data_IF_383416673080
#
_entry.id   IF_383416673080
#
_cell.length_a   1.000
_cell.length_b   1.000
_cell.length_c   1.000
_cell.angle_alpha   90.00
_cell.angle_beta   90.00
_cell.angle_gamma   90.00
#
_symmetry.space_group_name_H-M   'P 1'
#
loop_
_entity.id
_entity.type
_entity.pdbx_description
1 polymer ?
#
# COMPACT_ATOMS: atom_id res chain seq x y z
N UNK A 1 -4.80 -14.85 29.37
CA UNK A 1 -4.16 -16.04 28.12
C UNK A 1 -4.88 -15.35 26.58
N UNK A 2 -4.11 -14.42 25.80
CA UNK A 2 -4.52 -14.10 24.96
C UNK A 2 -4.28 -15.72 24.13
N UNK A 3 -5.53 -16.20 23.41
CA UNK A 3 -5.44 -17.49 22.79
C UNK A 3 -4.77 -17.19 21.49
N UNK A 4 -3.74 -17.82 21.30
CA UNK A 4 -2.94 -17.87 19.71
C UNK A 4 -3.62 -17.60 18.82
N UNK A 5 -4.48 -17.25 17.89
CA UNK A 5 -5.15 -17.40 16.96
C UNK A 5 -4.47 -18.06 15.93
N UNK A 6 -4.01 -19.29 15.14
CA UNK A 6 -4.05 -19.43 14.11
C UNK A 6 -4.17 -18.34 12.89
N UNK A 7 -3.06 -18.26 11.74
CA UNK A 7 -3.78 -16.92 11.16
C UNK A 7 -4.37 -18.12 9.41
N UNK A 8 -5.12 -17.14 9.44
CA UNK A 8 -6.02 -17.18 8.48
C UNK A 8 -5.80 -16.50 7.26
N UNK A 9 -6.05 -15.48 7.39
CA UNK A 9 -6.28 -14.08 6.37
C UNK A 9 -4.93 -13.12 6.60
N UNK A 10 -4.30 -13.15 5.07
CA UNK A 10 -3.07 -12.07 5.32
C UNK A 10 -3.57 -10.72 4.16
N UNK A 11 -3.68 -9.05 4.97
CA UNK A 11 -4.41 -8.38 4.21
C UNK A 11 -2.64 -7.59 3.86
N UNK A 12 -2.39 -6.68 2.47
CA UNK A 12 -1.64 -6.02 2.37
C UNK A 12 -2.02 -4.70 1.68
N UNK A 13 -0.75 -3.89 2.46
CA UNK A 13 -1.40 -2.95 1.62
C UNK A 13 -0.77 -2.79 0.10
N UNK A 14 -1.11 -2.16 -0.92
CA UNK A 14 -0.34 -1.83 -2.42
C UNK A 14 0.96 -1.40 -2.46
N UNK A 15 0.88 -0.25 -2.50
CA UNK A 15 2.07 0.72 -2.45
C UNK A 15 3.14 0.79 -1.11
N UNK A 16 4.04 0.04 -1.94
CA UNK A 16 5.15 0.41 -1.01
C UNK A 16 5.34 -0.70 0.13
N UNK A 17 4.42 -1.95 0.21
CA UNK A 17 4.25 -3.09 0.79
C UNK A 17 4.07 -4.10 -0.17
N UNK A 18 3.14 -4.61 -1.10
CA UNK A 18 3.13 -5.64 -1.84
C UNK A 18 3.87 -5.61 -3.35
N UNK A 19 3.55 -4.02 -3.81
CA UNK A 19 4.35 -3.96 -5.10
C UNK A 19 5.04 -2.08 -4.88
N UNK A 20 6.17 -2.47 -5.03
CA UNK A 20 7.10 -1.10 -5.51
C UNK A 20 6.45 -0.62 -6.62
N UNK A 21 5.48 0.30 -7.18
CA UNK A 21 5.35 1.56 -7.62
C UNK A 21 5.95 2.63 -7.54
N UNK A 22 6.75 3.11 -7.62
CA UNK A 22 7.37 4.35 -6.84
C UNK A 22 8.31 4.51 -8.46
N UNK A 23 8.96 3.79 -9.22
CA UNK A 23 9.11 3.83 -10.67
C UNK A 23 8.53 4.83 -11.73
N UNK A 24 6.75 4.22 -11.72
CA UNK A 24 5.92 4.87 -12.20
C UNK A 24 5.68 5.95 -11.83
N UNK A 25 5.72 6.34 -10.43
CA UNK A 25 4.85 7.02 -9.79
C UNK A 25 6.25 8.61 -10.26
N UNK A 26 7.56 8.22 -9.87
CA UNK A 26 8.65 8.95 -10.48
C UNK A 26 8.33 9.51 -11.80
N UNK A 27 8.24 8.40 -12.79
CA UNK A 27 7.99 8.98 -14.50
C UNK A 27 6.74 9.79 -14.57
N UNK A 28 6.00 9.37 -14.50
CA UNK A 28 4.66 10.14 -14.45
C UNK A 28 5.02 11.75 -13.74
N UNK A 29 5.47 11.80 -12.61
CA UNK A 29 5.42 13.03 -11.76
C UNK A 29 6.80 13.76 -12.58
N UNK A 30 7.93 13.27 -13.04
CA UNK A 30 8.77 13.94 -13.63
C UNK A 30 8.34 14.80 -15.29
N UNK A 31 7.43 14.17 -16.14
CA UNK A 31 6.67 14.03 -17.21
C UNK A 31 5.68 15.14 -16.98
N UNK A 32 4.95 15.27 -15.70
CA UNK A 32 4.31 17.09 -15.59
C UNK A 32 5.68 17.97 -15.45
N UNK A 33 5.99 17.42 -14.43
CA UNK A 33 6.91 18.44 -13.93
C UNK A 33 7.33 19.44 -15.01
N UNK A 34 7.87 18.75 -15.92
CA UNK A 34 8.96 18.78 -17.36
C UNK A 34 7.82 19.63 -18.12
N UNK A 35 6.92 19.43 -18.04
CA UNK A 35 5.33 19.78 -18.92
C UNK A 35 5.13 21.53 -18.52
N UNK A 36 5.30 21.90 -17.67
CA UNK A 36 5.40 22.81 -16.62
C UNK A 36 7.25 23.38 -16.31
N UNK A 37 7.98 23.69 -16.78
CA UNK A 37 9.09 24.04 -16.66
C UNK A 37 9.91 23.61 -15.38
N UNK A 38 9.18 22.93 -14.53
CA UNK A 38 9.69 22.19 -13.21
C UNK A 38 11.12 21.68 -12.97
N UNK A 39 11.66 21.77 -11.97
CA UNK A 39 12.69 20.36 -11.81
C UNK A 39 12.53 19.49 -11.86
N UNK A 40 12.88 18.12 -12.25
CA UNK A 40 13.11 16.43 -11.76
C UNK A 40 13.02 16.46 -10.15
N UNK A 41 12.55 15.28 -9.59
CA UNK A 41 12.33 14.80 -8.94
C UNK A 41 13.14 13.67 -8.62
N UNK A 42 13.84 12.94 -7.82
CA UNK A 42 14.70 11.65 -7.83
C UNK A 42 13.71 10.76 -6.84
N UNK A 43 14.12 9.70 -7.15
CA UNK A 43 13.53 8.15 -6.97
C UNK A 43 13.55 8.21 -5.24
N UNK A 44 14.63 8.87 -4.36
CA UNK A 44 14.61 9.06 -2.63
C UNK A 44 13.25 9.96 -2.30
N UNK A 45 13.57 11.07 -3.19
CA UNK A 45 12.48 12.26 -2.80
C UNK A 45 11.18 11.83 -2.64
N UNK A 46 10.77 11.02 -4.22
CA UNK A 46 9.68 10.65 -4.47
C UNK A 46 8.91 9.26 -3.42
N UNK A 47 9.92 8.67 -2.87
CA UNK A 47 9.04 8.05 -1.87
C UNK A 47 9.02 7.83 -1.04
N UNK A 48 9.41 9.49 -0.31
CA UNK A 48 8.77 9.94 1.14
C UNK A 48 7.42 10.27 1.11
N UNK A 49 7.02 10.52 0.00
CA UNK A 49 5.83 10.82 -0.28
C UNK A 49 4.61 10.06 -0.87
N UNK A 50 4.70 9.39 -1.24
CA UNK A 50 3.90 8.12 -2.13
C UNK A 50 2.64 7.71 -1.84
N UNK A 51 3.12 7.50 -0.34
CA UNK A 51 1.75 6.62 0.36
C UNK A 51 0.98 7.71 1.14
N UNK A 52 1.34 8.86 1.08
CA UNK A 52 0.67 10.31 1.54
C UNK A 52 -0.51 10.81 -0.09
N UNK A 53 -0.49 9.90 -1.15
CA UNK A 53 -1.68 10.57 -2.20
C UNK A 53 -1.10 11.36 -3.03
N UNK A 54 -1.78 11.48 -4.18
CA UNK A 54 -1.45 12.25 -5.16
C UNK A 54 -1.46 13.86 -4.91
N UNK A 55 -2.57 14.17 -4.29
CA UNK A 55 -2.79 15.55 -3.94
C UNK A 55 -1.68 16.10 -3.43
N UNK A 56 -1.08 15.53 -2.26
CA UNK A 56 0.09 15.84 -1.49
C UNK A 56 1.17 15.60 -2.14
N UNK A 57 1.62 14.89 -3.22
CA UNK A 57 2.15 14.79 -4.05
C UNK A 57 2.45 16.13 -4.87
N UNK A 58 1.35 16.55 -5.72
CA UNK A 58 1.16 17.77 -6.25
C UNK A 58 1.40 19.32 -5.10
N UNK A 59 0.69 19.32 -4.24
CA UNK A 59 1.21 20.17 -2.72
C UNK A 59 2.46 20.27 -2.81
N UNK A 60 3.51 19.40 -2.60
CA UNK A 60 4.60 19.65 -2.36
C UNK A 60 5.99 19.52 -3.36
N UNK A 61 5.29 19.13 -4.43
CA UNK A 61 6.60 19.19 -5.61
C UNK A 61 6.39 19.92 -6.61
N UNK A 62 4.81 20.76 -6.66
CA UNK A 62 4.53 22.13 -7.18
C UNK A 62 4.70 22.97 -6.31
N UNK A 63 4.70 22.68 -4.90
CA UNK A 63 5.27 24.23 -4.01
C UNK A 63 3.61 25.03 -4.20
N UNK A 64 3.05 24.88 -4.00
CA UNK A 64 1.49 25.18 -3.93
C UNK A 64 0.71 24.68 -2.92
N UNK A 65 -0.88 25.50 -2.68
CA UNK A 65 -1.96 25.19 -1.71
C UNK A 65 -2.78 24.48 -2.22
N UNK A 66 -3.61 23.97 -1.39
CA UNK A 66 -4.77 23.18 -2.41
C UNK A 66 -5.52 24.17 -2.91
N UNK A 67 -5.46 25.28 -2.23
CA UNK A 67 -6.90 26.66 -2.89
C UNK A 67 -5.98 27.33 -3.69
N UNK A 68 -4.62 26.90 -4.89
CA UNK A 68 -4.20 27.72 -6.01
C UNK A 68 -5.06 26.86 -6.70
N UNK A 69 -5.50 27.87 -8.25
CA UNK A 69 -5.81 28.03 -9.17
C UNK A 69 -5.70 26.80 -10.25
N UNK A 70 -4.39 26.46 -10.34
CA UNK A 70 -3.80 25.19 -10.91
C UNK A 70 -3.48 24.18 -10.02
N UNK A 71 -4.15 23.89 -9.07
CA UNK A 71 -4.07 22.89 -8.13
C UNK A 71 -4.82 21.29 -8.60
N UNK A 72 -5.89 21.58 -9.37
CA UNK A 72 -6.65 20.59 -9.66
C UNK A 72 -6.24 20.24 -10.95
N UNK A 73 -5.87 21.44 -11.66
CA UNK A 73 -5.37 20.99 -13.79
C UNK A 73 -3.77 20.12 -13.12
N UNK A 74 -3.04 20.34 -12.23
CA UNK A 74 -1.23 19.55 -11.91
C UNK A 74 -1.99 18.24 -11.53
N UNK A 75 -2.94 17.81 -10.56
CA UNK A 75 -3.47 16.91 -9.83
C UNK A 75 -4.08 16.04 -11.01
N UNK A 76 -4.62 16.21 -11.94
CA UNK A 76 -5.80 15.78 -13.44
C UNK A 76 -4.06 15.45 -13.88
N UNK A 77 -3.53 16.34 -14.85
CA UNK A 77 -2.32 16.15 -15.47
C UNK A 77 -1.75 14.81 -15.36
N UNK A 78 -1.15 14.58 -13.69
CA UNK A 78 -0.95 13.60 -13.09
C UNK A 78 -1.49 12.35 -12.95
N UNK A 79 -2.60 12.71 -12.29
CA UNK A 79 -3.44 11.26 -12.89
C UNK A 79 -3.67 10.27 -14.05
N UNK A 80 -3.73 11.06 -14.91
CA UNK A 80 -3.63 11.20 -16.34
C UNK A 80 -2.38 10.80 -16.71
N UNK A 81 -0.99 10.60 -16.48
CA UNK A 81 -0.38 10.77 -16.90
C UNK A 81 0.68 9.51 -16.02
N UNK A 82 0.38 9.36 -15.23
CA UNK A 82 0.12 7.49 -13.73
C UNK A 82 -0.54 6.59 -14.49
N UNK A 83 -1.82 6.98 -14.98
CA UNK A 83 -2.67 5.72 -16.05
C UNK A 83 -1.91 5.46 -17.35
N UNK A 84 -1.44 6.41 -18.07
CA UNK A 84 -0.43 5.59 -18.70
C UNK A 84 0.42 5.01 -18.88
N UNK A 85 1.66 5.39 -17.43
CA UNK A 85 2.39 4.71 -17.20
C UNK A 85 2.27 3.76 -15.95
N UNK A 86 1.15 2.86 -15.83
CA UNK A 86 0.63 2.34 -15.14
C UNK A 86 1.36 0.88 -15.15
N UNK A 87 2.21 0.13 -14.64
CA UNK A 87 2.23 -1.11 -14.55
C UNK A 87 3.55 -0.98 -15.68
N UNK A 88 4.31 -0.18 -16.11
CA UNK A 88 5.36 -0.20 -16.99
C UNK A 88 6.88 -0.08 -16.45
N UNK A 89 7.11 -0.01 -14.74
CA UNK A 89 8.01 -0.46 -14.07
C UNK A 89 7.47 -0.71 -12.86
N UNK A 90 6.45 -0.84 -12.76
CA UNK A 90 6.13 -1.60 -10.93
C UNK A 90 6.72 -2.81 -11.06
N UNK A 91 7.11 -3.42 -9.87
CA UNK A 91 7.38 -4.78 -9.50
C UNK A 91 7.07 -5.54 -8.27
N UNK A 92 6.51 -6.03 -8.06
CA UNK A 92 6.69 -7.21 -6.50
C UNK A 92 7.94 -7.00 -6.14
N UNK A 93 7.76 -6.70 -4.54
CA UNK A 93 8.88 -6.50 -3.75
C UNK A 93 9.80 -7.94 -3.53
N UNK A 94 11.31 -8.24 -3.85
CA UNK A 94 11.60 -9.29 -4.07
C UNK A 94 11.20 -9.85 -2.46
N UNK A 95 11.34 -11.38 -2.91
CA UNK A 95 10.41 -12.40 -1.68
C UNK A 95 9.62 -12.77 -1.65
N UNK A 96 8.68 -11.89 -2.74
CA UNK A 96 6.97 -11.53 -2.08
C UNK A 96 6.60 -12.46 -3.36
N UNK A 97 7.13 -13.10 -4.51
CA UNK A 97 6.29 -14.05 -4.63
C UNK A 97 6.43 -15.73 -3.99
N UNK A 98 7.44 -15.99 -3.21
CA UNK A 98 7.97 -17.12 -2.65
C UNK A 98 6.73 -16.88 -1.19
N UNK A 99 6.77 -15.75 -0.54
CA UNK A 99 5.50 -15.55 0.37
C UNK A 99 4.05 -15.69 0.08
N UNK A 100 4.06 -15.55 -1.42
CA UNK A 100 2.48 -15.10 -1.73
C UNK A 100 2.20 -17.44 -2.05
N UNK A 101 3.84 -17.90 -2.26
CA UNK A 101 3.19 -19.45 -2.41
C UNK A 101 3.36 -20.12 -1.16
N UNK A 102 4.37 -19.42 -0.09
CA UNK A 102 4.00 -19.78 1.11
C UNK A 102 2.34 -20.20 1.62
N UNK A 103 1.73 -18.89 1.25
CA UNK A 103 0.20 -18.58 1.48
C UNK A 103 -0.28 -19.87 1.17
N UNK A 104 -0.61 -19.98 -0.23
CA UNK A 104 -1.09 -20.60 -1.00
C UNK A 104 -1.12 -22.16 -0.76
N UNK A 105 0.08 -22.77 -0.29
CA UNK A 105 0.89 -24.04 0.21
C UNK A 105 0.15 -23.99 1.54
N UNK A 106 -0.05 -23.63 2.17
CA UNK A 106 -0.73 -23.48 3.88
C UNK A 106 -2.24 -23.16 3.45
N UNK A 107 -2.83 -22.58 2.64
CA UNK A 107 -3.93 -22.75 2.97
C UNK A 107 -4.29 -21.14 2.93
N UNK A 108 -3.34 -20.29 3.28
CA UNK A 108 -4.12 -19.02 3.98
C UNK A 108 -4.52 -18.04 3.05
N UNK A 109 -5.57 -17.56 3.37
CA UNK A 109 -6.24 -16.48 2.16
C UNK A 109 -5.36 -14.96 2.46
N UNK A 110 -5.42 -14.38 1.24
CA UNK A 110 -4.40 -13.05 0.95
C UNK A 110 -5.24 -12.43 0.42
N UNK A 111 -5.54 -10.84 0.25
CA UNK A 111 -6.42 -9.90 -0.29
C UNK A 111 -4.98 -8.46 0.01
N UNK A 112 -6.00 -6.98 -0.44
CA UNK A 112 -5.60 -6.05 -0.39
C UNK A 112 -6.38 -5.47 0.31
N UNK A 113 -6.53 -4.22 1.54
CA UNK A 113 -6.49 -2.69 1.55
C UNK A 113 -5.65 -2.18 1.06
N UNK A 114 -5.95 -0.85 0.63
CA UNK A 114 -4.99 0.29 0.02
C UNK A 114 -5.67 1.51 -0.01
N UNK A 115 -5.13 2.66 0.01
CA UNK A 115 -5.79 3.75 -0.34
C UNK A 115 -5.59 4.45 -1.58
N UNK A 116 -5.17 3.56 -2.36
CA UNK A 116 -5.09 3.77 -3.77
C UNK A 116 -6.56 3.56 -4.75
N UNK A 117 -7.21 4.46 -5.48
CA UNK A 117 -8.34 4.54 -6.00
C UNK A 117 -8.67 3.40 -6.91
N UNK A 118 -9.52 2.15 -7.04
CA UNK A 118 -9.86 0.66 -7.95
C UNK A 118 -9.56 1.07 -9.19
N UNK A 119 -9.67 2.20 -9.60
CA UNK A 119 -9.74 2.72 -11.49
C UNK A 119 -8.50 2.33 -11.66
N UNK A 120 -6.81 2.55 -10.84
CA UNK A 120 -5.71 2.28 -10.81
C UNK A 120 -5.12 0.90 -10.35
N UNK A 121 -6.10 0.56 -9.10
CA UNK A 121 -5.46 -0.74 -8.10
C UNK A 121 -5.76 -2.17 -8.93
N UNK A 122 -7.30 -2.15 -9.53
CA UNK A 122 -7.65 -3.04 -10.67
C UNK A 122 -6.62 -3.45 -11.74
N UNK A 123 -6.51 -2.54 -12.79
CA UNK A 123 -5.33 -2.78 -13.42
C UNK A 123 -4.05 -3.20 -13.39
N UNK A 124 -3.58 -2.56 -12.03
CA UNK A 124 -2.35 -2.68 -11.57
C UNK A 124 -2.04 -4.35 -10.98
N UNK A 125 -3.04 -4.51 -10.11
CA UNK A 125 -3.53 -6.20 -9.72
C UNK A 125 -2.94 -7.05 -10.79
N UNK A 126 -3.90 -6.78 -11.83
CA UNK A 126 -4.10 -7.66 -12.59
C UNK A 126 -3.36 -8.04 -13.94
N UNK A 127 -2.01 -7.18 -13.88
CA UNK A 127 -1.29 -6.98 -14.48
C UNK A 127 0.16 -8.17 -14.08
N UNK A 128 -0.22 -8.74 -12.94
CA UNK A 128 0.99 -9.71 -12.13
C UNK A 128 0.35 -11.18 -12.09
N UNK A 129 0.80 -12.14 -12.70
CA UNK A 129 0.23 -13.35 -13.18
C UNK A 129 0.39 -13.63 -11.76
N UNK A 130 1.65 -13.59 -10.58
CA UNK A 130 1.40 -14.19 -9.02
C UNK A 130 0.19 -13.20 -8.39
N UNK A 131 -0.42 -12.26 -8.35
CA UNK A 131 -1.41 -12.39 -7.28
C UNK A 131 -3.06 -12.59 -8.11
N UNK A 132 -2.81 -13.96 -8.72
CA UNK A 132 -3.99 -14.81 -9.55
C UNK A 132 -4.75 -14.72 -8.30
N UNK A 133 -4.34 -15.69 -7.19
CA UNK A 133 -5.15 -16.22 -6.18
C UNK A 133 -6.08 -14.81 -5.22
N UNK A 134 -5.61 -13.83 -5.39
CA UNK A 134 -6.14 -13.28 -4.38
C UNK A 134 -7.52 -12.66 -4.13
N UNK A 135 -8.26 -12.91 -2.78
CA UNK A 135 -9.27 -13.14 -2.74
C UNK A 135 -10.15 -11.94 -2.74
N UNK A 136 -9.72 -10.61 -2.48
CA UNK A 136 -10.29 -9.41 -1.81
C UNK A 136 -9.78 -8.23 -1.91
N UNK A 137 -10.14 -7.11 -2.99
CA UNK A 137 -9.41 -6.14 -3.05
C UNK A 137 -10.40 -4.91 -2.78
N UNK A 138 -9.88 -4.09 -1.44
CA UNK A 138 -10.74 -2.90 -0.96
C UNK A 138 -9.91 -2.08 -1.01
N UNK A 139 -10.56 -0.80 -2.13
CA UNK A 139 -10.07 0.30 -1.98
C UNK A 139 -11.10 1.57 -1.64
N UNK A 140 -10.52 2.68 -1.42
CA UNK A 140 -11.39 4.18 -0.71
C UNK A 140 -12.67 4.32 -1.35
N UNK A 141 -13.31 3.82 -2.93
CA UNK A 141 -13.98 3.40 -3.23
C UNK A 141 -15.21 2.97 -2.48
N UNK A 142 -14.40 1.59 -2.28
CA UNK A 142 -15.68 0.62 -0.94
C UNK A 142 -15.77 0.78 0.61
N UNK A 143 -15.03 1.88 0.69
CA UNK A 143 -15.85 2.02 2.39
C UNK A 143 -15.96 3.91 2.08
N UNK A 144 -16.97 4.13 3.51
CA UNK A 144 -16.88 5.77 4.01
C UNK A 144 -15.82 6.37 4.17
N UNK A 145 -14.65 5.52 5.27
CA UNK A 145 -13.28 6.08 5.57
C UNK A 145 -12.36 5.20 5.00
N UNK A 146 -10.94 5.83 4.42
CA UNK A 146 -9.86 5.11 4.07
C UNK A 146 -9.28 4.91 5.28
N UNK A 147 -8.40 4.06 5.37
CA UNK A 147 -7.23 4.44 6.47
C UNK A 147 -6.12 5.94 6.82
N UNK A 148 -5.93 5.86 7.83
CA UNK A 148 -5.90 5.00 9.01
C UNK A 148 -7.24 4.62 9.84
N UNK A 149 -8.67 4.84 9.59
CA UNK A 149 -9.73 3.83 9.84
C UNK A 149 -9.42 2.71 9.48
N UNK A 150 -9.91 1.74 10.40
CA UNK A 150 -10.14 0.51 10.53
C UNK A 150 -11.05 -0.13 9.23
N UNK A 151 -12.07 0.46 8.86
CA UNK A 151 -13.22 0.54 8.01
C UNK A 151 -13.06 -1.04 7.03
N UNK A 152 -12.21 -0.52 5.81
CA UNK A 152 -11.55 -1.57 4.71
C UNK A 152 -11.12 -2.75 5.39
N UNK A 153 -10.06 -2.95 6.20
CA UNK A 153 -9.34 -4.12 6.76
C UNK A 153 -10.77 -4.86 7.70
N UNK A 154 -11.50 -4.82 7.85
CA UNK A 154 -12.90 -5.00 8.63
C UNK A 154 -13.99 -5.47 7.68
N UNK A 155 -14.18 -4.70 6.66
CA UNK A 155 -14.47 -4.69 5.65
C UNK A 155 -14.42 -6.22 4.94
N UNK A 156 -13.11 -6.47 4.72
CA UNK A 156 -12.37 -7.66 4.41
C UNK A 156 -12.35 -8.85 4.98
N UNK A 157 -12.39 -8.63 6.19
CA UNK A 157 -12.50 -9.44 7.03
C UNK A 157 -14.05 -10.09 6.88
N UNK A 158 -14.78 -9.19 7.13
CA UNK A 158 -16.30 -9.51 7.21
C UNK A 158 -16.42 -10.54 5.71
N UNK A 159 -16.46 -9.96 4.62
CA UNK A 159 -16.70 -10.54 3.18
C UNK A 159 -15.93 -11.63 3.02
N UNK A 160 -14.68 -11.98 3.81
CA UNK A 160 -14.05 -13.60 3.54
C UNK A 160 -14.73 -14.19 4.97
N UNK A 161 -15.64 -13.60 5.70
CA UNK A 161 -16.13 -14.62 7.13
C UNK A 161 -14.77 -14.82 7.95
N UNK A 162 -13.37 -14.08 8.34
CA UNK A 162 -12.60 -14.19 8.88
C UNK A 162 -12.24 -13.38 10.53
N UNK A 163 -12.66 -13.39 11.66
CA UNK A 163 -12.09 -12.74 12.36
C UNK A 163 -10.90 -11.63 12.52
N UNK A 164 -10.73 -10.95 12.63
CA UNK A 164 -9.97 -9.99 13.03
C UNK A 164 -8.83 -10.36 13.63
N UNK A 165 -8.65 -10.88 14.85
CA UNK A 165 -7.83 -11.79 15.60
C UNK A 165 -7.35 -13.20 14.70
N UNK A 166 -7.35 -13.70 13.90
CA UNK A 166 -7.28 -14.82 12.64
C UNK A 166 -6.68 -13.79 11.44
N UNK A 167 -6.39 -12.09 11.03
CA UNK A 167 -5.98 -11.69 10.36
C UNK A 167 -4.43 -11.01 10.70
N UNK A 168 -3.55 -10.94 9.73
CA UNK A 168 -2.46 -10.79 9.99
C UNK A 168 -2.74 -9.06 8.87
N UNK A 169 -2.44 -8.04 9.28
CA UNK A 169 -2.28 -6.58 7.98
C UNK A 169 -0.54 -6.48 7.95
N UNK A 170 0.01 -5.96 6.79
CA UNK A 170 1.11 -5.71 6.70
C UNK A 170 1.22 -4.44 5.88
N UNK A 171 1.86 -3.22 6.03
CA UNK A 171 1.80 -2.01 5.58
C UNK A 171 3.14 -1.29 6.23
N UNK A 172 3.41 -0.11 5.22
CA UNK A 172 4.74 0.47 5.46
C UNK A 172 4.23 1.90 5.66
N UNK A 173 3.17 2.31 6.23
CA UNK A 173 2.92 3.39 6.11
C UNK A 173 2.23 3.58 7.58
N UNK A 174 2.14 4.66 8.35
CA UNK A 174 1.87 4.68 9.99
C UNK A 174 -0.01 4.50 9.77
N UNK A 175 -0.68 4.83 8.62
CA UNK A 175 -2.05 4.97 8.26
C UNK A 175 -2.26 3.88 8.68
N UNK A 176 -1.69 2.47 8.05
CA UNK A 176 -1.92 1.11 8.05
C UNK A 176 -1.60 0.43 9.36
N UNK A 177 -0.59 0.55 10.24
CA UNK A 177 -0.85 -0.11 11.84
C UNK A 177 -1.87 0.62 12.64
N UNK A 178 -1.90 1.94 12.13
CA UNK A 178 -3.08 2.78 12.95
C UNK A 178 -4.46 1.85 12.76
N UNK A 179 -4.45 1.73 11.26
CA UNK A 179 -5.54 0.91 10.73
C UNK A 179 -5.87 -0.70 11.34
N UNK A 180 -4.28 -1.15 11.27
CA UNK A 180 -4.63 -2.57 11.45
C UNK A 180 -4.63 -2.46 13.04
N UNK A 181 -4.48 -2.12 13.96
CA UNK A 181 -4.25 -2.19 15.41
C UNK A 181 -6.06 -1.63 15.86
N UNK A 182 -6.37 -0.81 14.94
CA UNK A 182 -8.00 -0.56 15.37
C UNK A 182 -9.20 -1.29 14.99
N UNK A 183 -8.41 -2.08 14.08
CA UNK A 183 -9.26 -3.69 13.20
C UNK A 183 -9.36 -4.35 14.48
N UNK A 184 -8.31 -4.86 15.28
CA UNK A 184 -8.13 -5.73 16.30
C UNK A 184 -7.19 -7.08 15.36
N UNK A 185 -6.65 -6.64 14.31
CA UNK A 185 -5.64 -7.64 13.97
C UNK A 185 -4.30 -7.60 14.02
N UNK A 186 -3.55 -8.72 13.91
CA UNK A 186 -1.81 -8.69 13.90
C UNK A 186 -1.23 -7.67 12.68
N UNK A 187 -0.26 -6.93 13.03
CA UNK A 187 -0.20 -6.00 12.45
C UNK A 187 1.57 -6.42 12.06
N UNK A 188 2.04 -6.30 10.89
CA UNK A 188 3.59 -5.85 10.61
C UNK A 188 3.97 -5.14 9.86
N UNK A 189 5.11 -4.24 10.35
CA UNK A 189 5.60 -3.04 9.84
C UNK A 189 6.57 -3.36 8.17
N UNK A 190 6.31 -2.85 7.94
CA UNK A 190 7.03 -3.37 6.07
C UNK A 190 8.69 -2.12 6.38
N UNK A 191 9.63 -2.23 6.58
CA UNK A 191 10.53 -1.23 6.72
C UNK A 191 11.45 -1.07 5.43
N UNK A 192 11.14 -2.11 4.55
CA UNK A 192 11.53 -1.94 3.17
C UNK A 192 10.57 -1.12 2.36
N UNK A 193 9.77 -0.63 2.93
CA UNK A 193 8.92 0.22 1.98
C UNK A 193 9.17 1.37 1.54
N UNK A 194 8.35 2.52 2.18
CA UNK A 194 8.90 3.76 1.52
C UNK A 194 8.88 4.93 2.59
N UNK A 195 7.56 4.64 3.79
CA UNK A 195 7.59 5.91 4.69
C UNK A 195 7.37 4.90 6.26
N UNK A 196 7.88 4.18 6.35
CA UNK A 196 8.36 3.46 7.89
C UNK A 196 10.32 3.57 7.83
N UNK A 197 10.34 4.05 9.15
CA UNK A 197 11.69 4.67 9.74
C UNK A 197 12.25 2.96 10.64
N UNK A 198 13.77 2.75 10.72
CA UNK A 198 13.90 2.28 11.92
C UNK A 198 13.28 2.36 13.89
N UNK A 199 13.19 3.73 13.82
CA UNK A 199 12.86 3.72 14.60
C UNK A 199 10.51 4.57 15.03
N UNK A 200 10.62 3.74 14.00
CA UNK A 200 8.92 3.35 13.94
C UNK A 200 8.61 2.07 15.21
N UNK A 201 9.65 1.51 15.73
CA UNK A 201 9.05 0.40 16.69
C UNK A 201 8.84 1.10 17.88
N UNK A 202 9.52 2.38 18.11
CA UNK A 202 9.16 3.07 19.26
C UNK A 202 7.48 3.82 19.32
N UNK A 203 6.76 3.60 18.72
CA UNK A 203 5.89 4.18 18.01
C UNK A 203 4.40 3.00 17.85
N UNK A 204 4.89 1.85 17.76
CA UNK A 204 3.89 0.58 17.44
C UNK A 204 3.96 -0.50 18.23
N UNK A 205 3.73 -1.14 18.82
CA UNK A 205 4.19 -2.38 19.46
C UNK A 205 3.41 -3.82 18.42
N UNK A 206 4.27 -3.76 17.53
CA UNK A 206 4.15 -4.65 16.43
C UNK A 206 5.39 -5.34 15.59
N UNK A 207 5.51 -6.44 15.10
CA UNK A 207 6.62 -6.90 14.27
C UNK A 207 6.71 -5.99 13.18
N UNK A 208 8.21 -5.73 13.01
CA UNK A 208 8.49 -4.99 11.82
C UNK A 208 10.07 -6.17 11.01
N UNK A 209 9.91 -5.75 9.69
CA UNK A 209 10.39 -6.41 8.44
C UNK A 209 11.36 -5.72 7.99
N UNK A 210 12.63 -6.02 8.06
CA UNK A 210 13.28 -5.34 6.61
C UNK A 210 13.34 -5.84 5.22
N UNK A 211 13.04 -7.08 5.31
CA UNK A 211 12.56 -8.18 4.14
C UNK A 211 11.60 -8.84 4.38
N UNK A 212 10.70 -8.83 2.93
CA UNK A 212 9.45 -9.89 2.69
C UNK A 212 10.02 -11.31 3.10
N UNK A 213 11.28 -11.75 3.00
CA UNK A 213 11.61 -13.33 3.27
C UNK A 213 11.20 -13.32 5.08
N UNK A 214 10.90 -12.16 6.17
CA UNK A 214 11.07 -12.32 7.44
C UNK A 214 9.69 -12.70 7.78
N UNK A 215 8.57 -12.14 6.77
CA UNK A 215 7.42 -12.46 6.95
C UNK A 215 6.78 -13.39 7.38
N UNK A 216 7.51 -15.06 6.86
CA UNK A 216 6.77 -16.25 6.81
C UNK A 216 7.23 -16.30 8.33
N UNK A 217 8.22 -15.69 9.11
CA UNK A 217 8.23 -16.66 10.31
C UNK A 217 7.49 -15.98 11.57
N UNK A 218 6.66 -14.96 10.79
CA UNK A 218 5.98 -14.14 11.62
C UNK A 218 4.18 -14.50 10.96
N UNK A 219 3.67 -15.41 10.63
CA UNK A 219 2.88 -15.48 10.60
C UNK A 219 2.00 -16.73 11.50
N UNK A 220 3.27 -17.63 11.91
CA UNK A 220 2.36 -18.14 13.41
C UNK A 220 1.56 -18.43 14.15
#
# INVERSE_FOLDING_TARGET
MLENHKTKLVLFDLDGTLIDTAPDFLTSLNNVLNKYGKKNVTAQEIRNHISEGSSKLIKFFFEIDYEHEDFEKYKSDFLSEYKKNLNKKSKLFEGMPDLLDYLDEHSIMYGIVTNKFFEYTDPLVNSFPELKNIKIIICPDHVKTSKPDPEGILLACNKLNIRPEETIYLGDHPNDLKAGLSAGTKIIGCLYGYSLEKNSNELFDCHFVEEVSEIISKID
#
